data_IF_483497212614
#
_entry.id   IF_483497212614
#
_cell.length_a   1.000
_cell.length_b   1.000
_cell.length_c   1.000
_cell.angle_alpha   90.00
_cell.angle_beta   90.00
_cell.angle_gamma   90.00
#
_symmetry.space_group_name_H-M   'P 1'
#
loop_
_entity.id
_entity.type
_entity.pdbx_description
1 polymer ?
#
# COMPACT_ATOMS: atom_id res chain seq x y z
N UNK A 1 10.90 28.04 3.83
CA UNK A 1 10.48 27.54 4.88
C UNK A 1 10.76 26.45 5.35
N UNK A 2 10.60 25.59 6.17
CA UNK A 2 11.24 24.17 6.32
C UNK A 2 9.91 23.05 6.19
N UNK A 3 9.88 21.84 5.98
CA UNK A 3 8.77 21.17 5.27
C UNK A 3 9.35 19.91 5.41
N UNK A 4 7.96 18.92 6.07
CA UNK A 4 8.26 17.46 5.81
C UNK A 4 9.03 16.59 4.32
N UNK A 5 10.06 16.14 3.96
CA UNK A 5 9.84 15.52 2.71
C UNK A 5 9.08 14.39 2.50
N UNK A 6 8.77 14.00 3.56
CA UNK A 6 8.13 12.67 3.07
C UNK A 6 7.81 11.96 4.36
N UNK A 7 7.30 10.84 4.36
CA UNK A 7 6.51 9.94 5.25
C UNK A 7 7.64 9.01 5.36
N UNK A 8 8.15 8.90 6.75
CA UNK A 8 9.08 8.33 7.36
C UNK A 8 9.21 6.51 7.77
N UNK A 9 8.23 6.56 8.10
CA UNK A 9 7.14 5.35 8.35
C UNK A 9 5.79 4.78 8.39
N UNK A 10 5.69 4.00 8.80
CA UNK A 10 3.81 3.71 8.89
C UNK A 10 4.08 2.66 10.19
N UNK A 11 3.43 2.90 11.24
CA UNK A 11 3.28 1.43 11.95
C UNK A 11 1.92 1.51 12.92
N UNK A 12 1.79 0.44 12.66
CA UNK A 12 0.20 -0.57 13.28
C UNK A 12 0.75 -1.61 13.82
N UNK A 13 -0.61 -1.97 14.55
CA UNK A 13 -0.28 -2.82 15.69
C UNK A 13 -0.41 -4.25 14.81
N UNK A 14 0.40 -5.27 15.14
CA UNK A 14 0.16 -6.52 15.03
C UNK A 14 0.15 -7.56 15.93
N UNK A 15 -0.55 -8.98 15.63
CA UNK A 15 -0.48 -10.15 16.60
C UNK A 15 1.01 -11.17 16.46
N UNK A 16 1.23 -10.98 15.24
CA UNK A 16 2.88 -11.60 14.69
C UNK A 16 3.39 -10.27 13.99
N UNK A 17 4.44 -9.75 14.62
CA UNK A 17 4.70 -8.86 13.73
C UNK A 17 5.77 -9.43 12.25
N UNK A 18 6.42 -10.51 12.93
CA UNK A 18 7.25 -11.00 12.01
C UNK A 18 6.85 -11.51 10.79
N UNK A 19 5.67 -12.55 11.10
CA UNK A 19 4.99 -13.21 10.03
C UNK A 19 4.39 -12.61 9.57
N UNK A 20 4.13 -11.15 9.40
CA UNK A 20 3.18 -10.35 9.19
C UNK A 20 4.22 -9.29 7.79
N UNK A 21 5.70 -9.01 8.54
CA UNK A 21 6.70 -8.50 7.84
C UNK A 21 6.99 -9.73 6.38
N UNK A 22 6.83 -10.58 6.66
CA UNK A 22 7.54 -11.50 5.78
C UNK A 22 6.28 -11.75 5.09
N UNK A 23 4.96 -12.06 4.77
CA UNK A 23 3.79 -11.48 3.90
C UNK A 23 4.13 -10.43 2.96
N UNK A 24 4.44 -9.33 3.70
CA UNK A 24 4.44 -7.85 2.88
C UNK A 24 5.37 -8.56 1.59
N UNK A 25 6.58 -8.72 2.52
CA UNK A 25 8.07 -8.99 1.55
C UNK A 25 8.12 -9.60 0.53
N UNK A 26 7.45 -10.86 0.54
CA UNK A 26 6.97 -12.10 -0.42
C UNK A 26 5.82 -11.72 -1.21
N UNK A 27 4.84 -11.02 -1.24
CA UNK A 27 3.36 -11.07 -1.93
C UNK A 27 3.57 -9.33 -2.41
N UNK A 28 4.14 -8.42 -1.84
CA UNK A 28 4.23 -7.35 -2.14
C UNK A 28 5.44 -6.65 -2.53
N UNK A 29 6.36 -6.95 -2.27
CA UNK A 29 7.72 -6.68 -2.58
C UNK A 29 8.70 -5.38 -1.39
N UNK A 30 7.61 -5.33 -0.41
CA UNK A 30 8.27 -4.14 0.83
C UNK A 30 9.25 -5.02 1.23
N UNK A 31 10.63 -4.10 1.58
CA UNK A 31 11.32 -5.00 2.63
C UNK A 31 10.90 -4.89 4.25
N UNK A 32 11.58 -5.98 4.66
CA UNK A 32 11.04 -6.15 6.07
C UNK A 32 11.82 -4.55 6.93
N UNK A 33 11.13 -4.97 8.01
CA UNK A 33 12.42 -3.83 8.86
C UNK A 33 13.60 -4.36 9.22
N UNK A 34 14.56 -3.41 9.34
CA UNK A 34 15.58 -4.17 9.31
C UNK A 34 16.21 -4.42 10.92
N UNK A 35 17.20 -5.50 10.65
CA UNK A 35 17.30 -6.40 11.67
C UNK A 35 19.15 -5.74 12.44
N UNK A 36 19.63 -4.30 11.71
CA UNK A 36 20.83 -4.07 12.13
C UNK A 36 20.74 -2.54 11.92
N UNK A 37 21.70 -1.63 12.20
CA UNK A 37 21.64 -0.42 11.85
C UNK A 37 22.78 -0.21 10.62
N UNK A 38 23.56 -1.67 10.27
CA UNK A 38 24.21 -1.64 9.03
C UNK A 38 23.28 -1.76 7.42
N UNK A 39 21.98 -2.18 7.78
CA UNK A 39 21.16 -2.60 7.00
C UNK A 39 20.32 -1.26 6.71
N UNK A 40 19.89 -0.93 5.66
CA UNK A 40 18.85 0.10 5.31
C UNK A 40 16.77 -0.14 5.47
N UNK A 41 16.22 0.54 5.94
CA UNK A 41 14.99 0.47 5.70
C UNK A 41 14.95 0.35 3.84
N UNK A 42 13.32 0.04 4.11
CA UNK A 42 12.74 0.06 2.52
C UNK A 42 12.87 1.51 1.70
N UNK A 43 13.25 1.49 0.80
CA UNK A 43 13.40 2.94 -0.15
C UNK A 43 12.43 2.47 -0.87
N UNK A 44 11.29 3.56 -0.45
CA UNK A 44 9.93 3.09 -1.78
C UNK A 44 10.34 4.37 -2.99
N UNK A 45 9.73 4.27 -3.86
CA UNK A 45 10.26 4.66 -5.03
C UNK A 45 9.34 5.88 -4.44
N UNK A 46 9.79 7.37 -5.59
CA UNK A 46 9.02 8.60 -5.42
C UNK A 46 7.95 8.65 -6.39
N UNK A 47 6.91 9.41 -5.53
CA UNK A 47 5.64 9.20 -6.41
C UNK A 47 4.49 9.94 -5.67
N UNK A 48 3.43 10.30 -6.45
CA UNK A 48 2.57 10.95 -5.80
C UNK A 48 1.56 10.09 -4.73
N UNK A 49 1.02 10.80 -3.22
CA UNK A 49 1.10 10.15 -1.77
C UNK A 49 -0.24 11.04 -1.51
N UNK A 50 -1.38 10.55 -1.35
CA UNK A 50 -2.40 10.96 -1.11
C UNK A 50 -2.23 10.89 0.53
N UNK A 51 -2.16 12.09 1.50
CA UNK A 51 -1.83 12.12 2.87
C UNK A 51 -3.58 12.80 2.98
N UNK A 52 -4.72 12.03 3.75
CA UNK A 52 -5.62 12.79 3.76
C UNK A 52 -6.68 11.78 4.78
N UNK A 53 -7.55 12.86 5.78
CA UNK A 53 -8.54 12.16 6.34
C UNK A 53 -9.73 12.12 6.04
N UNK A 54 -10.61 10.84 6.03
CA UNK A 54 -11.72 10.20 5.29
C UNK A 54 -12.65 9.93 6.38
N UNK A 55 -13.91 10.33 6.12
CA UNK A 55 -15.40 10.11 6.63
C UNK A 55 -16.12 8.71 6.49
N UNK A 56 -15.52 8.56 5.43
CA UNK A 56 -16.05 6.88 5.14
C UNK A 56 -16.08 5.42 5.55
N UNK A 57 -16.26 4.55 5.65
CA UNK A 57 -16.05 3.55 6.55
C UNK A 57 -16.16 2.34 5.27
N UNK A 58 -15.73 2.75 4.08
CA UNK A 58 -15.57 1.58 2.99
C UNK A 58 -14.09 1.28 3.10
N UNK A 59 -13.01 2.09 3.26
CA UNK A 59 -11.46 2.18 3.13
C UNK A 59 -10.90 1.33 4.10
N UNK A 60 -11.79 1.30 5.40
CA UNK A 60 -11.43 0.56 6.31
C UNK A 60 -12.14 -0.76 7.39
N UNK A 61 -11.35 -1.90 7.35
CA UNK A 61 -12.07 -3.29 7.51
C UNK A 61 -12.16 -2.56 9.26
N UNK A 62 -13.15 -4.05 10.10
CA UNK A 62 -13.77 -3.70 10.63
C UNK A 62 -12.73 -3.45 12.12
N UNK A 63 -13.08 -2.36 12.88
CA UNK A 63 -12.14 -1.95 13.96
C UNK A 63 -10.66 -1.28 13.76
N UNK A 64 -10.97 -1.08 12.25
CA UNK A 64 -9.07 -0.15 11.72
C UNK A 64 -10.08 1.07 11.27
N UNK A 65 -8.70 1.65 11.96
CA UNK A 65 -8.86 3.13 11.97
C UNK A 65 -7.76 4.02 10.80
N UNK A 66 -7.59 2.99 10.04
CA UNK A 66 -6.14 3.46 9.13
C UNK A 66 -6.23 2.30 8.03
N UNK A 67 -5.73 3.04 7.47
CA UNK A 67 -5.46 2.28 5.98
C UNK A 67 -4.24 2.70 4.59
N UNK A 68 -3.86 1.79 4.18
CA UNK A 68 -2.81 2.23 3.51
C UNK A 68 -3.06 1.82 2.13
N UNK A 69 -2.76 2.72 1.43
CA UNK A 69 -2.94 2.56 -0.49
C UNK A 69 -1.53 2.56 -0.72
N UNK A 70 -1.03 0.99 -1.59
CA UNK A 70 0.41 1.58 -1.98
C UNK A 70 -0.10 1.30 -3.43
N UNK A 71 1.31 2.19 -4.40
CA UNK A 71 1.14 2.46 -5.53
C UNK A 71 1.59 1.26 -6.24
N UNK A 72 1.05 0.59 -7.37
CA UNK A 72 1.81 -0.25 -8.29
C UNK A 72 1.97 0.01 -9.67
N UNK A 73 3.14 -0.70 -10.77
CA UNK A 73 3.26 0.30 -12.16
C UNK A 73 2.05 -0.61 -12.66
N UNK A 74 2.12 -1.52 -12.71
CA UNK A 74 1.08 -2.57 -13.15
C UNK A 74 -0.13 -3.26 -12.59
N UNK A 75 -1.10 -2.95 -12.22
CA UNK A 75 -2.07 -3.52 -11.50
C UNK A 75 -2.59 -4.54 -11.64
N UNK A 76 -2.54 -4.99 -13.25
CA UNK A 76 -3.09 -6.18 -14.06
C UNK A 76 -2.41 -6.89 -13.59
N UNK A 77 -1.03 -7.10 -13.93
CA UNK A 77 0.14 -7.65 -13.34
C UNK A 77 -0.08 -8.37 -12.05
N UNK A 78 0.06 -7.04 -10.94
CA UNK A 78 -0.12 -7.42 -9.47
C UNK A 78 -1.23 -8.11 -9.24
N UNK A 79 -2.24 -8.25 -9.56
CA UNK A 79 -3.81 -8.37 -9.20
C UNK A 79 -3.34 -10.15 -9.75
N UNK A 80 -2.57 -10.70 -11.08
CA UNK A 80 -2.39 -12.04 -11.22
C UNK A 80 -1.50 -12.98 -10.41
N UNK A 81 -0.29 -11.77 -9.80
CA UNK A 81 0.63 -12.34 -9.27
C UNK A 81 -0.31 -13.02 -7.99
N UNK A 82 -1.03 -11.92 -7.29
CA UNK A 82 -1.75 -12.34 -5.65
C UNK A 82 -2.76 -13.46 -5.74
N UNK A 83 -3.62 -13.12 -7.24
CA UNK A 83 -4.52 -14.43 -7.24
C UNK A 83 -4.02 -15.50 -7.52
N UNK A 84 -2.39 -15.89 -8.16
CA UNK A 84 -1.78 -16.94 -8.08
C UNK A 84 -0.88 -17.58 -6.73
N UNK A 85 -0.84 -16.75 -6.13
CA UNK A 85 -0.49 -17.17 -4.56
C UNK A 85 -1.71 -17.43 -3.71
N UNK A 86 -2.96 -17.36 -4.50
CA UNK A 86 -4.57 -18.11 -3.30
C UNK A 86 -4.67 -16.75 -2.99
N UNK A 87 -3.98 -15.50 -3.09
CA UNK A 87 -4.57 -14.52 -2.12
C UNK A 87 -5.59 -13.77 -2.97
N UNK A 88 -6.96 -13.04 -2.40
CA UNK A 88 -8.44 -12.42 -2.75
C UNK A 88 -8.23 -11.40 -2.79
N UNK A 89 -8.55 -10.78 -3.88
CA UNK A 89 -8.45 -9.14 -4.88
C UNK A 89 -9.39 -8.78 -5.08
N UNK A 90 -10.17 -8.08 -4.76
CA UNK A 90 -11.45 -7.12 -4.66
C UNK A 90 -11.15 -5.83 -6.12
N UNK A 91 -11.55 -6.11 -6.81
CA UNK A 91 -10.88 -5.20 -8.18
C UNK A 91 -11.79 -4.10 -8.63
N UNK A 92 -11.75 -2.92 -8.03
CA UNK A 92 -12.79 -1.55 -8.45
C UNK A 92 -12.84 -2.22 -10.20
N UNK A 93 -14.30 -2.01 -10.55
CA UNK A 93 -14.29 -2.48 -12.14
C UNK A 93 -14.30 -1.05 -12.94
N UNK A 94 -14.12 0.25 -12.12
CA UNK A 94 -14.33 1.60 -12.85
C UNK A 94 -12.74 1.83 -12.86
N UNK A 95 -12.19 2.55 -14.21
CA UNK A 95 -11.30 3.25 -14.38
C UNK A 95 -11.71 4.85 -14.10
N UNK A 96 -10.73 5.27 -12.99
CA UNK A 96 -10.85 7.24 -12.60
C UNK A 96 -10.09 7.60 -13.38
N UNK A 97 -10.18 9.00 -13.83
CA UNK A 97 -8.90 10.15 -13.77
C UNK A 97 -7.68 9.93 -13.16
N UNK A 98 -7.48 9.50 -12.30
CA UNK A 98 -6.44 9.55 -11.55
C UNK A 98 -6.09 8.07 -11.26
N UNK A 99 -6.77 7.13 -11.82
CA UNK A 99 -6.41 5.61 -11.94
C UNK A 99 -7.10 4.42 -11.69
N UNK A 100 -6.43 3.52 -11.39
CA UNK A 100 -7.34 2.36 -10.75
C UNK A 100 -6.75 1.93 -9.86
N UNK A 101 -7.66 0.94 -9.37
CA UNK A 101 -7.72 0.60 -7.78
C UNK A 101 -8.04 -0.90 -7.17
N UNK A 102 -7.99 -1.61 -6.63
CA UNK A 102 -7.93 -2.87 -6.00
C UNK A 102 -7.56 -2.84 -4.76
N UNK A 103 -8.41 -3.81 -3.67
CA UNK A 103 -8.68 -4.29 -2.23
C UNK A 103 -8.14 -5.15 -2.14
N UNK A 104 -7.53 -5.34 -1.06
CA UNK A 104 -7.30 -6.74 -0.23
C UNK A 104 -7.16 -7.09 1.17
N UNK A 105 -7.06 -7.94 1.40
CA UNK A 105 -6.69 -7.97 3.10
C UNK A 105 -5.44 -8.75 3.47
N UNK A 106 -4.44 -8.42 4.79
CA UNK A 106 -3.55 -9.09 4.99
C UNK A 106 -4.06 -10.39 5.86
N UNK A 107 -3.05 -10.70 6.56
CA UNK A 107 -3.43 -12.44 7.43
C UNK A 107 -3.66 -11.96 8.71
N UNK A 108 -3.51 -10.60 8.95
CA UNK A 108 -4.26 -9.95 10.35
C UNK A 108 -5.45 -9.28 9.74
N UNK A 109 -6.14 -9.68 8.66
CA UNK A 109 -7.50 -8.85 8.20
C UNK A 109 -7.12 -7.42 8.08
N UNK A 110 -6.58 -6.61 8.14
CA UNK A 110 -5.79 -5.24 7.59
C UNK A 110 -6.45 -5.24 6.10
N UNK A 111 -7.27 -3.83 6.08
CA UNK A 111 -8.12 -4.25 4.72
C UNK A 111 -6.57 -2.39 3.96
N UNK A 112 -6.27 -3.28 3.12
CA UNK A 112 -5.86 -2.30 2.22
C UNK A 112 -5.91 -2.30 1.09
N UNK A 113 -5.62 -1.24 -0.08
CA UNK A 113 -5.41 -0.79 -1.51
C UNK A 113 -4.28 -0.73 -1.83
N UNK A 114 -4.19 -1.24 -3.92
CA UNK A 114 -3.21 -0.99 -4.64
C UNK A 114 -4.08 0.25 -5.68
N UNK A 115 -2.86 0.85 -5.73
CA UNK A 115 -3.51 1.84 -7.02
C UNK A 115 -2.32 1.95 -7.78
N UNK A 116 -2.69 1.88 -9.13
CA UNK A 116 -1.95 2.17 -10.28
C UNK A 116 -2.11 3.85 -10.73
N UNK A 117 -1.21 4.82 -10.18
CA UNK A 117 -1.90 5.76 -11.11
C UNK A 117 -2.16 6.48 -12.61
N UNK A 118 -2.74 7.19 -12.39
CA UNK A 118 -2.98 8.06 -13.94
C UNK A 118 -3.08 9.41 -13.94
N UNK A 119 -3.15 10.57 -14.98
CA UNK A 119 -3.07 11.50 -15.15
C UNK A 119 -2.30 12.51 -14.39
N UNK A 120 -2.79 13.28 -14.02
CA UNK A 120 -1.81 14.68 -13.17
C UNK A 120 -1.21 14.09 -12.88
N UNK A 121 -1.40 12.81 -11.26
CA UNK A 121 -0.22 12.22 -10.84
C UNK A 121 0.99 11.51 -11.34
N UNK A 122 0.62 10.87 -12.66
CA UNK A 122 1.86 10.82 -13.38
C UNK A 122 2.75 11.34 -13.91
N UNK A 123 1.92 12.80 -13.83
CA UNK A 123 3.28 13.66 -14.40
C UNK A 123 3.92 14.85 -13.13
N UNK A 124 2.97 14.34 -11.82
CA UNK A 124 3.84 14.88 -10.65
C UNK A 124 3.24 16.29 -11.04
N UNK A 125 3.90 17.42 -9.48
CA UNK A 125 3.72 18.51 -9.52
C UNK A 125 4.29 19.49 -10.58
N UNK A 126 3.42 20.61 -10.98
CA UNK A 126 3.90 21.50 -11.62
C UNK A 126 4.73 22.65 -10.99
#
# INVERSE_FOLDING_TARGET
>A
MERVTGIGGVFFRARDPEQLAGWYAQHLGIDPPPESYDTSSWWQQPGPTVFAGMSDTEHFGPGQSWSINFRVADLDAMIRQLRAAGIQVDVDPETYPNGRFASLQDPEHNRLQLWQPAGADLRGPT
#
